data_IF_292885027321
#
_entry.id   IF_292885027321
#
_cell.length_a   1.000
_cell.length_b   1.000
_cell.length_c   1.000
_cell.angle_alpha   90.00
_cell.angle_beta   90.00
_cell.angle_gamma   90.00
#
_symmetry.space_group_name_H-M   'P 1'
#
loop_
_entity.id
_entity.type
_entity.pdbx_description
1 polymer ?
#
# COMPACT_ATOMS: atom_id res chain seq x y z
N UNK A 1 9.98 22.78 -23.92
CA UNK A 1 10.75 21.72 -22.84
C UNK A 1 8.96 21.85 -21.91
N UNK A 2 8.55 20.72 -21.53
CA UNK A 2 7.49 20.23 -21.10
C UNK A 2 8.72 19.97 -19.96
N UNK A 3 8.14 20.26 -18.29
CA UNK A 3 8.52 19.87 -17.39
C UNK A 3 7.86 18.46 -16.52
N UNK A 4 8.04 17.45 -16.28
CA UNK A 4 7.57 17.33 -15.96
C UNK A 4 7.36 17.80 -14.52
N UNK A 5 6.17 17.43 -14.29
CA UNK A 5 5.64 17.99 -13.03
C UNK A 5 6.46 17.20 -11.70
N UNK A 6 6.96 17.64 -11.16
CA UNK A 6 8.11 17.64 -10.08
C UNK A 6 6.47 16.80 -8.78
N UNK A 7 6.76 15.69 -8.92
CA UNK A 7 5.73 15.11 -7.48
C UNK A 7 5.90 16.02 -6.50
N UNK A 8 4.46 16.50 -6.04
CA UNK A 8 4.71 17.70 -4.80
C UNK A 8 5.37 17.25 -3.89
N UNK A 9 5.84 18.25 -3.15
CA UNK A 9 7.19 17.62 -1.77
C UNK A 9 5.76 16.82 -0.77
N UNK A 10 6.59 15.55 -0.95
CA UNK A 10 5.31 14.53 0.26
C UNK A 10 5.28 14.03 -0.63
N UNK A 11 4.64 13.76 -1.67
CA UNK A 11 3.95 12.71 -2.19
C UNK A 11 4.97 11.66 -2.87
N UNK A 12 4.01 10.61 -2.80
CA UNK A 12 4.90 9.22 -3.22
C UNK A 12 3.89 8.03 -3.69
N UNK A 13 4.17 7.59 -4.84
CA UNK A 13 3.87 6.18 -5.64
C UNK A 13 4.98 5.21 -5.76
N UNK A 14 4.60 4.31 -5.24
CA UNK A 14 4.87 2.63 -5.11
C UNK A 14 4.95 1.78 -5.95
N UNK A 15 5.17 1.30 -7.31
CA UNK A 15 4.96 0.15 -7.79
C UNK A 15 5.15 -1.02 -7.26
N UNK A 16 4.89 -1.72 -6.41
CA UNK A 16 5.06 -3.12 -5.31
C UNK A 16 5.46 -4.09 -6.61
N UNK A 17 6.82 -4.87 -5.92
CA UNK A 17 7.27 -5.73 -7.14
C UNK A 17 7.82 -5.22 -8.56
N UNK A 18 7.87 -3.85 -8.78
CA UNK A 18 7.99 -3.31 -10.17
C UNK A 18 9.57 -3.38 -10.24
N UNK A 19 10.06 -3.58 -11.15
CA UNK A 19 11.34 -3.76 -11.75
C UNK A 19 11.77 -1.50 -11.81
N UNK A 20 11.59 -1.30 -12.61
CA UNK A 20 11.61 -0.12 -12.88
C UNK A 20 10.90 1.11 -12.63
N UNK A 21 11.53 2.47 -12.30
CA UNK A 21 10.58 3.17 -12.86
C UNK A 21 9.97 3.78 -13.63
N UNK A 22 8.55 4.45 -13.43
CA UNK A 22 8.08 5.00 -14.55
C UNK A 22 6.90 6.12 -14.57
N UNK A 23 6.39 6.78 -15.76
CA UNK A 23 5.53 7.69 -15.69
C UNK A 23 4.28 7.35 -16.09
N UNK A 24 3.30 7.38 -15.69
CA UNK A 24 2.02 6.88 -16.11
C UNK A 24 1.37 7.85 -17.20
N UNK A 25 1.10 7.60 -17.91
CA UNK A 25 0.56 8.71 -19.52
C UNK A 25 -0.75 8.81 -19.23
N UNK A 26 -1.22 7.96 -18.26
CA UNK A 26 -2.83 9.05 -17.16
C UNK A 26 -3.01 9.70 -16.79
N UNK A 27 -2.08 9.59 -15.90
CA UNK A 27 -2.02 10.47 -14.83
C UNK A 27 -0.92 11.48 -14.47
N UNK A 28 -0.08 11.27 -15.28
CA UNK A 28 1.32 11.99 -14.94
C UNK A 28 1.96 11.78 -14.35
N UNK A 29 1.87 11.10 -13.24
CA UNK A 29 2.41 10.58 -12.40
C UNK A 29 3.55 9.40 -12.09
N UNK A 30 4.53 9.74 -11.59
CA UNK A 30 5.91 8.50 -11.30
C UNK A 30 5.86 8.08 -10.31
N UNK A 31 5.98 6.77 -10.50
CA UNK A 31 5.96 5.47 -10.00
C UNK A 31 7.26 5.36 -9.83
N UNK A 32 7.81 5.01 -8.31
CA UNK A 32 9.10 4.12 -8.03
C UNK A 32 8.92 2.88 -7.36
N UNK A 33 10.24 1.86 -7.47
CA UNK A 33 10.22 0.80 -7.27
C UNK A 33 9.87 1.12 -5.79
N UNK A 34 9.36 -0.70 -5.42
CA UNK A 34 9.36 -0.57 -3.76
C UNK A 34 11.28 -0.96 -2.66
N UNK A 35 12.06 -1.09 -3.71
CA UNK A 35 13.16 -1.60 -3.21
C UNK A 35 13.71 -1.04 -1.67
N UNK A 36 13.02 0.34 -1.81
CA UNK A 36 13.89 1.36 -0.49
C UNK A 36 13.12 1.83 0.54
N UNK A 37 11.95 0.93 0.28
CA UNK A 37 10.72 0.73 1.09
C UNK A 37 9.93 -0.21 2.04
N UNK A 38 10.79 -1.37 1.49
CA UNK A 38 10.42 -3.10 2.48
C UNK A 38 11.88 -3.66 2.22
N UNK A 39 12.10 -4.50 3.23
CA UNK A 39 13.16 -5.23 3.22
C UNK A 39 13.22 -6.96 2.55
N UNK A 40 11.29 -7.27 3.39
CA UNK A 40 11.50 -8.55 3.11
C UNK A 40 10.13 -8.89 1.69
N UNK A 41 9.76 -10.07 1.25
CA UNK A 41 8.78 -10.49 0.77
C UNK A 41 9.74 -10.59 -0.82
N UNK A 42 9.18 -11.05 -1.99
CA UNK A 42 9.03 -11.36 -3.24
C UNK A 42 8.42 -10.90 -4.43
N UNK A 43 8.60 -10.46 -5.74
CA UNK A 43 8.24 -9.78 -6.73
C UNK A 43 7.47 -11.06 -7.44
N UNK A 44 6.36 -11.11 -8.02
CA UNK A 44 5.79 -11.49 -8.58
C UNK A 44 4.99 -10.98 -9.78
N UNK A 45 5.17 -11.48 -11.00
CA UNK A 45 3.87 -10.82 -12.29
C UNK A 45 2.67 -11.60 -11.93
N UNK A 46 1.77 -10.90 -12.21
CA UNK A 46 0.14 -11.45 -12.41
C UNK A 46 -0.37 -11.95 -13.36
N UNK A 47 -0.80 -12.87 -13.42
CA UNK A 47 -1.16 -13.82 -14.60
C UNK A 47 -2.14 -13.22 -15.79
N UNK A 48 -2.15 -12.05 -15.72
CA UNK A 48 -3.41 -11.30 -16.77
C UNK A 48 -2.92 -10.03 -16.59
N UNK A 49 -1.42 -10.10 -16.52
CA UNK A 49 -0.52 -8.39 -16.62
C UNK A 49 -1.08 -8.18 -17.70
N UNK A 50 -1.48 -8.51 -19.01
CA UNK A 50 -1.99 -7.79 -19.78
C UNK A 50 -3.21 -6.91 -20.40
N UNK A 51 -3.43 -7.14 -19.36
CA UNK A 51 -5.31 -6.50 -19.30
C UNK A 51 -5.34 -5.73 -18.15
N UNK A 52 -4.47 -5.30 -17.36
CA UNK A 52 -4.74 -4.41 -16.11
C UNK A 52 -3.48 -3.47 -16.14
N UNK A 53 -3.59 -2.29 -15.52
CA UNK A 53 -2.88 -1.18 -15.73
C UNK A 53 -1.57 -1.55 -14.80
N UNK A 54 -0.42 -0.78 -15.21
CA UNK A 54 0.80 -1.17 -14.66
C UNK A 54 1.38 -1.20 -13.73
N UNK A 55 0.94 -0.60 -12.72
CA UNK A 55 0.79 -0.76 -11.41
C UNK A 55 -0.15 -1.76 -10.69
N UNK A 56 -0.72 -2.58 -11.33
CA UNK A 56 -0.95 -3.99 -11.06
C UNK A 56 -0.77 -5.13 -11.96
N UNK A 57 0.78 -4.71 -12.74
CA UNK A 57 1.10 -5.79 -13.18
C UNK A 57 1.72 -6.81 -12.72
N UNK A 58 2.52 -6.13 -11.36
CA UNK A 58 3.34 -6.55 -10.55
C UNK A 58 2.86 -6.85 -9.25
N UNK A 59 3.03 -7.71 -8.26
CA UNK A 59 2.75 -7.56 -7.06
C UNK A 59 4.41 -7.87 -6.14
N UNK A 60 4.53 -7.52 -5.08
CA UNK A 60 5.42 -8.01 -3.79
C UNK A 60 4.67 -8.77 -2.92
N UNK A 61 4.82 -10.02 -2.90
CA UNK A 61 3.85 -11.01 -1.94
C UNK A 61 5.02 -11.24 -0.58
N UNK A 62 4.76 -12.43 0.69
CA UNK A 62 5.39 -11.91 1.50
C UNK A 62 5.39 -13.64 1.63
N UNK A 63 5.73 -14.83 1.33
CA UNK A 63 5.98 -16.17 1.52
C UNK A 63 6.67 -16.82 2.47
N UNK A 64 7.73 -15.92 3.01
CA UNK A 64 8.06 -16.14 4.08
C UNK A 64 7.08 -15.98 5.27
N UNK A 65 7.19 -16.94 6.90
CA UNK A 65 5.90 -17.31 7.59
C UNK A 65 6.54 -16.33 8.64
N UNK A 66 7.20 -14.82 8.45
CA UNK A 66 6.82 -13.91 9.01
C UNK A 66 5.19 -13.02 9.51
N UNK A 67 4.84 -12.96 10.68
CA UNK A 67 3.54 -12.93 10.98
C UNK A 67 3.22 -11.46 10.67
N UNK A 68 4.26 -10.45 10.15
CA UNK A 68 3.91 -9.25 10.07
C UNK A 68 5.58 -8.18 8.75
N UNK A 69 4.83 -8.00 7.87
CA UNK A 69 5.72 -6.99 6.82
C UNK A 69 5.42 -6.36 6.74
N UNK A 70 6.26 -5.15 6.56
CA UNK A 70 6.34 -3.86 6.87
C UNK A 70 6.45 -2.91 5.73
N UNK A 71 6.00 -1.96 4.76
CA UNK A 71 6.53 -0.51 4.34
C UNK A 71 6.95 0.64 5.44
N UNK A 72 7.76 0.77 4.81
CA UNK A 72 8.34 2.25 5.90
C UNK A 72 8.62 3.29 4.51
N UNK A 73 7.30 4.28 4.83
CA UNK A 73 6.90 5.44 3.93
C UNK A 73 7.64 6.48 4.71
N UNK A 74 8.62 7.15 3.31
CA UNK A 74 9.64 8.27 3.75
C UNK A 74 9.16 9.24 2.45
N UNK A 75 9.34 10.76 2.67
CA UNK A 75 9.50 11.37 4.11
C UNK A 75 8.25 11.52 4.17
N UNK A 76 7.49 11.47 5.74
CA UNK A 76 6.85 11.96 6.38
C UNK A 76 7.10 13.06 7.52
N UNK A 77 5.80 13.68 7.76
CA UNK A 77 6.12 14.83 8.93
C UNK A 77 5.16 14.83 10.24
N UNK A 78 6.12 14.61 11.19
CA UNK A 78 5.23 14.46 12.26
C UNK A 78 4.27 15.05 12.96
N UNK A 79 2.92 15.06 12.87
CA UNK A 79 2.06 15.76 12.88
C UNK A 79 0.66 16.14 12.01
N UNK A 80 1.77 16.16 10.81
CA UNK A 80 0.61 16.10 9.66
C UNK A 80 -0.21 14.91 9.55
N UNK A 81 -0.81 15.18 8.31
CA UNK A 81 -1.80 14.48 8.20
C UNK A 81 -1.63 13.78 6.58
N UNK A 82 -2.01 12.84 6.41
CA UNK A 82 -1.77 12.46 4.89
C UNK A 82 -3.15 11.43 4.38
N UNK A 83 -2.90 10.74 3.54
CA UNK A 83 -3.76 9.79 2.79
C UNK A 83 -2.84 8.47 2.35
N UNK A 84 -3.12 7.58 2.24
CA UNK A 84 -2.15 6.05 2.70
C UNK A 84 -3.48 5.48 1.67
N UNK A 85 -2.68 5.01 -0.04
CA UNK A 85 -3.96 4.47 -0.78
C UNK A 85 -2.93 3.17 -0.79
N UNK A 86 -3.56 1.84 -0.12
CA UNK A 86 -2.78 0.48 -0.31
C UNK A 86 -3.58 -0.56 -1.98
N UNK A 87 -3.10 -0.65 -2.53
CA UNK A 87 -4.15 -1.32 -3.88
C UNK A 87 -3.54 -2.69 -4.14
N UNK A 88 -4.61 -3.58 -4.51
CA UNK A 88 -4.38 -4.84 -4.08
C UNK A 88 -5.04 -5.80 -5.68
N UNK A 89 -4.08 -6.49 -6.68
CA UNK A 89 -4.91 -7.04 -7.38
C UNK A 89 -4.21 -8.50 -7.67
N UNK A 90 -4.85 -10.01 -7.21
CA UNK A 90 -4.17 -10.40 -6.98
C UNK A 90 -3.40 -11.55 -8.06
N UNK A 91 -4.63 -11.14 -9.38
CA UNK A 91 -4.58 -11.84 -10.95
C UNK A 91 -3.41 -13.09 -10.46
N UNK A 92 -4.01 -14.41 -9.96
CA UNK A 92 -3.64 -15.53 -9.67
C UNK A 92 -2.11 -15.83 -9.68
N UNK A 93 -1.14 -14.57 -9.23
CA UNK A 93 0.20 -14.25 -9.29
C UNK A 93 0.81 -15.88 -8.52
N UNK A 94 0.45 -16.94 -7.95
CA UNK A 94 0.93 -17.82 -7.50
C UNK A 94 0.49 -19.13 -8.17
N UNK A 95 -0.23 -19.04 -8.98
CA UNK A 95 -0.92 -20.04 -10.17
C UNK A 95 -1.58 -20.94 -8.70
N UNK A 96 -2.16 -20.31 -7.48
CA UNK A 96 -3.09 -21.12 -6.53
C UNK A 96 -4.72 -21.06 -6.84
N UNK A 97 -5.23 -20.27 -7.92
CA UNK A 97 -6.19 -19.88 -7.92
C UNK A 97 -6.93 -20.22 -6.50
N UNK A 98 -6.64 -18.81 -5.86
CA UNK A 98 -7.11 -18.98 -4.53
C UNK A 98 -6.90 -18.05 -3.62
N UNK A 99 -7.51 -16.58 -3.28
CA UNK A 99 -7.09 -15.15 -2.72
C UNK A 99 -6.49 -15.34 -1.05
N UNK A 100 -5.82 -15.29 -0.30
CA UNK A 100 -5.04 -15.01 0.86
C UNK A 100 -6.02 -14.32 1.39
N UNK A 101 -6.01 -14.41 2.51
CA UNK A 101 -6.80 -13.71 4.03
C UNK A 101 -5.61 -13.03 4.96
N UNK A 102 -5.32 -11.82 4.99
CA UNK A 102 -4.33 -11.13 5.38
C UNK A 102 -5.12 -9.59 6.39
N UNK A 103 -4.02 -9.16 7.41
CA UNK A 103 -4.51 -7.62 7.52
C UNK A 103 -3.75 -6.19 7.20
N UNK A 104 -4.50 -5.36 6.74
CA UNK A 104 -3.44 -4.37 6.63
C UNK A 104 -3.66 -3.39 7.68
N UNK A 105 -2.78 -3.01 8.21
CA UNK A 105 -1.92 -2.21 9.44
C UNK A 105 -1.54 -0.90 8.83
N UNK A 106 -1.80 0.23 9.34
CA UNK A 106 -1.01 1.30 9.04
C UNK A 106 -0.90 2.30 10.79
N UNK A 107 0.35 2.56 10.79
CA UNK A 107 0.82 3.16 12.26
C UNK A 107 0.21 2.60 13.60
N UNK A 108 -0.23 1.32 13.27
CA UNK A 108 -0.99 0.40 14.57
C UNK A 108 -2.49 0.56 14.86
N UNK A 109 -2.81 1.06 13.63
CA UNK A 109 -4.29 0.94 13.50
C UNK A 109 -4.70 -0.31 12.40
N UNK A 110 -4.93 -1.34 13.24
CA UNK A 110 -6.00 -2.38 12.60
C UNK A 110 -6.89 -1.75 11.64
N UNK A 111 -6.83 -1.79 10.53
CA UNK A 111 -8.49 -1.49 9.62
C UNK A 111 -8.75 -2.60 8.42
N UNK A 112 -8.32 -3.87 8.24
CA UNK A 112 -8.90 -4.83 7.21
C UNK A 112 -8.38 -5.86 7.72
N UNK A 113 -9.17 -6.91 7.80
CA UNK A 113 -8.66 -8.56 7.84
C UNK A 113 -9.18 -9.51 6.44
N UNK A 114 -9.62 -8.70 5.68
CA UNK A 114 -10.41 -9.31 4.11
C UNK A 114 -9.62 -8.78 3.22
N UNK A 115 -9.11 -8.50 2.07
CA UNK A 115 -8.39 -7.92 0.79
C UNK A 115 -9.06 -8.79 -0.07
N UNK A 116 -10.35 -8.21 -0.83
CA UNK A 116 -10.67 -8.65 -2.31
C UNK A 116 -10.02 -8.76 -3.04
N UNK A 117 -10.06 -9.29 -4.06
CA UNK A 117 -9.56 -8.85 -5.49
C UNK A 117 -10.12 -7.47 -6.38
N UNK A 118 -8.84 -6.59 -6.64
CA UNK A 118 -9.03 -5.64 -7.44
C UNK A 118 -9.68 -4.55 -6.18
N UNK A 119 -9.21 -4.70 -4.86
CA UNK A 119 -9.60 -3.64 -3.75
C UNK A 119 -8.45 -2.42 -3.93
N UNK A 120 -9.14 -1.18 -3.50
CA UNK A 120 -8.04 -0.25 -3.13
C UNK A 120 -8.31 0.29 -1.60
N UNK A 121 -7.93 0.48 -0.58
CA UNK A 121 -8.26 0.95 0.24
C UNK A 121 -7.34 2.05 0.88
N UNK A 122 -8.33 2.87 0.84
CA UNK A 122 -7.97 4.38 1.12
C UNK A 122 -8.12 4.73 2.81
N UNK A 123 -6.81 5.44 3.33
CA UNK A 123 -6.69 5.50 4.70
C UNK A 123 -5.93 7.36 4.96
N UNK A 124 -6.49 7.74 5.99
CA UNK A 124 -6.20 9.14 6.58
C UNK A 124 -5.77 8.82 7.70
N UNK A 125 -4.33 9.37 7.94
CA UNK A 125 -3.63 8.88 8.81
C UNK A 125 -2.89 10.14 9.40
N UNK A 126 -2.35 10.37 10.45
CA UNK A 126 -1.78 11.76 11.19
C UNK A 126 -0.17 10.89 11.23
N UNK A 127 1.29 11.36 10.65
CA UNK A 127 2.16 10.71 10.85
C UNK A 127 2.88 11.35 12.08
N UNK A 128 3.10 9.80 13.22
CA UNK A 128 3.60 10.14 14.37
C UNK A 128 5.06 9.85 14.15
N UNK A 129 5.69 10.31 12.97
CA UNK A 129 7.17 10.37 13.17
C UNK A 129 7.58 11.02 11.49
N UNK A 130 8.94 10.75 11.17
CA UNK A 130 9.09 11.26 9.47
C UNK A 130 8.72 9.68 8.66
N UNK A 131 8.58 8.86 8.98
CA UNK A 131 7.75 7.56 8.47
C UNK A 131 6.40 7.32 9.20
N UNK A 132 5.79 6.39 8.09
CA UNK A 132 4.64 6.30 8.21
C UNK A 132 4.40 4.51 7.74
N UNK A 133 4.16 3.90 8.89
CA UNK A 133 4.19 2.40 8.46
C UNK A 133 2.71 1.76 7.66
N UNK A 134 2.98 0.57 6.62
CA UNK A 134 2.66 0.17 6.12
C UNK A 134 2.25 -1.78 6.54
N UNK A 135 2.10 -2.13 7.19
CA UNK A 135 1.91 -3.37 7.38
C UNK A 135 1.00 -4.46 6.87
N UNK A 136 1.20 -5.71 6.22
CA UNK A 136 0.77 -6.82 6.19
C UNK A 136 0.93 -7.85 6.90
N UNK A 137 -0.13 -8.27 7.99
CA UNK A 137 0.13 -9.35 8.86
C UNK A 137 -1.24 -10.70 8.35
N UNK A 138 -0.13 -11.89 8.71
CA UNK A 138 -0.65 -13.09 8.49
C UNK A 138 -1.85 -13.16 9.15
N UNK A 139 -2.81 -13.76 8.80
CA UNK A 139 -4.23 -14.26 9.30
C UNK A 139 -4.11 -15.78 10.10
N UNK A 140 -3.45 -15.89 10.94
CA UNK A 140 -3.01 -16.91 11.60
C UNK A 140 -4.37 -18.13 12.42
N UNK A 141 -5.29 -17.19 12.54
CA UNK A 141 -6.80 -18.03 12.28
C UNK A 141 -7.91 -18.59 11.20
N UNK A 142 -7.31 -17.94 10.36
CA UNK A 142 -8.26 -17.96 9.21
C UNK A 142 -7.56 -19.43 8.36
N UNK A 143 -8.56 -20.62 7.90
CA UNK A 143 -8.20 -21.88 7.08
C UNK A 143 -7.73 -21.12 5.86
N UNK A 144 -8.01 -20.16 5.06
CA UNK A 144 -7.51 -19.29 3.95
C UNK A 144 -6.03 -19.32 4.07
N UNK A 145 -5.63 -20.81 3.34
CA UNK A 145 -3.97 -19.88 3.20
C UNK A 145 -3.87 -19.54 1.75
N UNK A 146 -2.48 -18.27 2.26
CA UNK A 146 -2.00 -17.76 1.42
C UNK A 146 -1.31 -16.56 1.86
N UNK A 147 -0.59 -15.86 0.62
CA UNK A 147 0.72 -15.21 1.19
C UNK A 147 0.20 -13.78 0.96
N UNK A 148 0.21 -12.88 2.02
CA UNK A 148 -0.20 -11.95 1.91
C UNK A 148 1.23 -10.61 0.83
N UNK A 149 -0.28 -10.16 -0.51
CA UNK A 149 0.44 -9.61 -0.98
C UNK A 149 0.28 -7.93 -1.16
N UNK A 150 0.60 -6.82 -2.31
CA UNK A 150 0.10 -5.61 -2.10
C UNK A 150 1.03 -4.91 -3.73
N UNK A 151 -0.05 -4.78 -4.43
CA UNK A 151 0.63 -4.44 -5.71
C UNK A 151 1.06 -2.32 -5.97
N UNK A 152 0.27 -1.52 -5.00
CA UNK A 152 0.78 -0.02 -5.14
C UNK A 152 0.29 -0.05 -4.09
N UNK A 153 1.13 1.67 -3.75
CA UNK A 153 1.27 1.91 -2.60
C UNK A 153 1.00 3.90 -2.99
N UNK A 154 0.72 4.46 -2.22
CA UNK A 154 0.63 5.81 -2.36
C UNK A 154 0.76 6.57 -1.01
N UNK A 155 1.35 7.80 -0.88
CA UNK A 155 1.62 8.65 0.11
C UNK A 155 0.96 10.18 -0.55
N UNK A 156 -0.34 10.79 -0.11
CA UNK A 156 -0.53 12.19 0.09
C UNK A 156 -0.73 13.13 0.92
N UNK A 157 -0.15 13.85 1.42
CA UNK A 157 -0.04 14.95 2.33
C UNK A 157 -1.25 15.65 1.99
N UNK A 158 -2.41 16.12 3.59
CA UNK A 158 -3.18 16.18 3.01
C UNK A 158 -3.01 17.88 3.16
N UNK A 159 -3.66 19.09 2.85
CA UNK A 159 -3.50 20.23 2.59
C UNK A 159 -3.21 20.72 4.84
N UNK A 160 -2.62 22.03 4.96
CA UNK A 160 -2.26 21.97 6.39
C UNK A 160 -3.28 22.73 6.40
N UNK A 161 -3.23 22.37 8.52
CA UNK A 161 -5.08 22.99 8.55
C UNK A 161 -6.23 21.94 7.99
N UNK A 162 -5.71 20.73 7.86
CA UNK A 162 -6.90 20.29 7.47
C UNK A 162 -7.78 19.64 8.91
N UNK A 163 -9.10 19.35 9.24
CA UNK A 163 -9.24 18.96 10.65
C UNK A 163 -9.98 17.48 10.18
N UNK A 164 -9.54 16.75 11.93
CA UNK A 164 -9.87 15.45 11.75
C UNK A 164 -10.64 14.97 12.85
N UNK A 165 -11.50 14.32 13.01
CA UNK A 165 -11.44 13.21 13.92
C UNK A 165 -11.23 12.12 14.18
N UNK A 166 -10.66 11.42 15.22
CA UNK A 166 -10.39 10.09 15.58
C UNK A 166 -11.66 9.36 16.24
N UNK A 167 -11.65 8.20 15.24
CA UNK A 167 -13.13 7.23 15.51
C UNK A 167 -12.50 6.34 16.03
N UNK A 168 -12.80 5.40 17.76
CA UNK A 168 -12.47 4.15 17.96
C UNK A 168 -13.34 3.26 17.07
N UNK A 169 -12.71 2.59 16.60
CA UNK A 169 -12.82 1.27 15.71
C UNK A 169 -12.46 0.10 16.82
N UNK A 170 -13.34 -0.98 15.93
CA UNK A 170 -13.15 -2.28 17.09
C UNK A 170 -11.46 -3.07 17.39
N UNK A 171 -11.03 -2.72 16.47
CA UNK A 171 -9.48 -2.87 16.42
C UNK A 171 -8.71 -1.84 16.37
N UNK A 172 -9.04 -0.87 16.77
CA UNK A 172 -8.31 0.54 16.41
C UNK A 172 -8.77 2.01 16.47
N UNK A 173 -8.13 3.02 16.10
CA UNK A 173 -8.63 4.07 15.79
C UNK A 173 -8.18 4.64 13.91
N UNK A 174 -9.25 4.94 14.17
CA UNK A 174 -9.37 5.40 12.60
C UNK A 174 -9.83 7.02 12.33
N UNK A 175 -8.96 7.81 11.61
CA UNK A 175 -9.08 9.25 11.42
C UNK A 175 -10.44 9.22 10.20
N UNK A 176 -10.92 10.15 10.24
CA UNK A 176 -12.21 10.65 9.38
C UNK A 176 -11.84 12.38 9.14
N UNK A 177 -11.82 12.37 8.07
CA UNK A 177 -11.88 14.13 7.95
C UNK A 177 -13.38 14.66 8.04
N UNK A 178 -13.63 15.91 8.54
CA UNK A 178 -14.47 16.75 9.00
C UNK A 178 -14.46 18.37 8.43
#
# INVERSE_FOLDING_TARGET
MISPTAAQPGFLSIDCGGLEEFVSLITNITWVTDEEYVTTGQSATVKDSADVSTTHQTVRYFPEKIPKNCYELSPAQEGQAYIVRASFHYGDFDNKDRMPQFSLIVDATVMVSLVSDDDTYEMYVAAKSDTISVCLARDVSSSLTGDPFISALELRPLPLGTTYETVALSQGFGLFLV
#
